data_IF_327677681730
#
_entry.id   IF_327677681730
#
_cell.length_a   1.000
_cell.length_b   1.000
_cell.length_c   1.000
_cell.angle_alpha   90.00
_cell.angle_beta   90.00
_cell.angle_gamma   90.00
#
_symmetry.space_group_name_H-M   'P 1'
#
loop_
_entity.id
_entity.type
_entity.pdbx_description
1 polymer ?
#
# COMPACT_ATOMS: atom_id res chain seq x y z
N UNK A 1 14.25 42.58 43.44
CA UNK A 1 15.54 42.40 42.56
C UNK A 1 14.50 40.78 42.48
N UNK A 2 13.92 40.37 41.33
CA UNK A 2 13.79 38.30 41.78
C UNK A 2 15.05 37.95 40.68
N UNK A 3 15.86 36.97 41.48
CA UNK A 3 16.78 36.20 40.50
C UNK A 3 16.10 35.62 39.92
N UNK A 4 16.70 35.53 38.74
CA UNK A 4 16.07 34.31 37.35
C UNK A 4 16.94 33.11 37.77
N UNK A 5 15.78 32.23 38.24
CA UNK A 5 16.70 30.64 38.39
C UNK A 5 16.93 30.45 36.61
N UNK A 6 18.21 30.17 36.99
CA UNK A 6 18.64 29.54 35.20
C UNK A 6 18.47 28.17 35.02
N UNK A 7 18.45 27.39 34.20
CA UNK A 7 18.96 26.29 33.90
C UNK A 7 20.45 25.82 33.95
N UNK A 8 20.40 24.01 35.36
CA UNK A 8 21.52 23.59 35.16
C UNK A 8 21.75 22.71 34.06
N UNK A 9 23.28 22.42 33.94
CA UNK A 9 23.96 21.67 32.86
C UNK A 9 22.75 19.77 33.49
N UNK A 10 22.94 19.63 34.53
CA UNK A 10 22.35 18.01 34.88
C UNK A 10 20.28 18.38 34.56
N UNK A 11 20.32 19.31 34.79
CA UNK A 11 18.45 19.25 34.30
C UNK A 11 18.70 19.32 32.78
N UNK A 12 19.67 20.09 31.83
CA UNK A 12 19.53 19.28 30.44
C UNK A 12 20.30 18.45 30.27
N UNK A 13 20.55 17.70 30.96
CA UNK A 13 20.82 15.66 30.50
C UNK A 13 20.20 14.94 30.79
N UNK A 14 18.83 15.01 32.02
CA UNK A 14 17.77 14.46 32.26
C UNK A 14 16.84 14.54 31.04
N UNK A 15 16.44 15.50 30.77
CA UNK A 15 15.38 15.54 29.38
C UNK A 15 16.08 15.36 28.42
N UNK A 16 16.97 15.38 28.25
CA UNK A 16 18.03 14.73 26.53
C UNK A 16 17.76 13.18 26.90
N UNK A 17 17.76 12.93 28.35
CA UNK A 17 17.98 11.56 28.49
C UNK A 17 16.25 10.94 28.47
N UNK A 18 15.31 11.74 28.96
CA UNK A 18 14.08 11.55 28.80
C UNK A 18 13.54 11.16 27.43
N UNK A 19 13.74 12.32 26.75
CA UNK A 19 13.80 13.00 24.95
C UNK A 19 14.02 11.00 23.82
N UNK A 20 15.28 10.67 24.62
CA UNK A 20 15.78 9.33 23.71
C UNK A 20 15.41 8.28 24.17
N UNK A 21 14.79 8.27 25.49
CA UNK A 21 13.86 6.96 26.15
C UNK A 21 12.38 7.02 25.60
N UNK A 22 11.74 8.39 25.13
CA UNK A 22 10.89 8.28 24.64
C UNK A 22 10.71 7.95 23.09
N UNK A 23 11.63 8.31 22.27
CA UNK A 23 12.08 8.22 20.68
C UNK A 23 12.27 6.29 20.38
N UNK A 24 12.81 5.98 21.49
CA UNK A 24 12.82 4.84 20.99
C UNK A 24 11.80 3.71 21.20
N UNK A 25 10.45 4.64 21.95
CA UNK A 25 9.13 3.67 22.04
C UNK A 25 8.22 4.06 21.03
N UNK A 26 8.53 5.64 20.67
CA UNK A 26 7.56 6.25 19.95
C UNK A 26 7.64 5.93 18.21
N UNK A 27 9.46 5.65 18.24
CA UNK A 27 9.52 5.23 16.47
C UNK A 27 8.82 4.06 15.56
N UNK A 28 8.98 2.87 16.12
CA UNK A 28 8.67 1.77 15.64
C UNK A 28 7.32 1.35 15.49
N UNK A 29 6.21 2.13 16.20
CA UNK A 29 4.52 2.48 16.27
C UNK A 29 4.21 2.91 14.84
N UNK A 30 5.25 3.92 14.39
CA UNK A 30 4.28 4.88 13.10
C UNK A 30 4.85 3.88 12.13
N UNK A 31 6.08 3.26 12.04
CA UNK A 31 6.17 2.42 10.87
C UNK A 31 5.43 1.21 10.26
N UNK A 32 4.96 0.90 11.44
CA UNK A 32 4.20 -0.56 11.55
C UNK A 32 2.47 -0.12 10.92
N UNK A 33 2.12 0.96 11.64
CA UNK A 33 0.86 1.49 10.76
C UNK A 33 0.62 1.59 10.01
N UNK A 34 1.75 2.75 9.26
CA UNK A 34 2.06 2.98 7.95
C UNK A 34 2.19 1.59 7.14
N UNK A 35 2.59 0.99 6.92
CA UNK A 35 2.90 -0.27 6.23
C UNK A 35 1.62 -1.10 6.24
N UNK A 36 0.93 -1.46 7.75
CA UNK A 36 -0.18 -1.91 7.62
C UNK A 36 -1.71 -1.14 6.54
N UNK A 37 -1.62 0.65 6.86
CA UNK A 37 -2.67 1.18 6.09
C UNK A 37 -2.27 0.74 4.43
N UNK A 38 -0.99 0.90 3.84
CA UNK A 38 -0.59 0.83 2.70
C UNK A 38 -0.69 -1.05 2.41
N UNK A 39 -0.67 -2.07 3.33
CA UNK A 39 -1.14 -3.55 2.61
C UNK A 39 -2.33 -3.11 2.71
N UNK A 40 -3.81 -2.72 3.43
CA UNK A 40 -5.01 -2.83 3.29
C UNK A 40 -5.64 -1.83 1.89
N UNK A 41 -5.01 -0.93 1.69
CA UNK A 41 -5.39 -0.03 0.62
C UNK A 41 -4.86 -1.14 -0.75
N UNK A 42 -3.61 -1.69 -0.82
CA UNK A 42 -3.36 -2.49 -1.87
C UNK A 42 -4.42 -4.08 -2.17
N UNK A 43 -5.04 -4.45 -0.63
CA UNK A 43 -5.81 -5.60 -1.04
C UNK A 43 -6.96 -5.15 -1.90
N UNK A 44 -7.75 -4.09 -0.82
CA UNK A 44 -9.07 -3.16 -1.47
C UNK A 44 -8.33 -2.73 -3.08
N UNK A 45 -7.60 -2.41 -3.63
CA UNK A 45 -7.17 -2.01 -5.07
C UNK A 45 -7.75 -3.36 -5.57
N UNK A 46 -6.64 -4.24 -5.46
CA UNK A 46 -6.36 -5.52 -5.89
C UNK A 46 -8.20 -6.28 -6.09
N UNK A 47 -8.52 -6.16 -5.28
CA UNK A 47 -9.96 -6.27 -5.34
C UNK A 47 -11.42 -5.92 -6.26
N UNK A 48 -11.06 -4.66 -6.03
CA UNK A 48 -11.54 -3.52 -7.26
C UNK A 48 -11.25 -4.06 -8.70
N UNK A 49 -10.34 -4.16 -9.18
CA UNK A 49 -9.56 -4.20 -10.11
C UNK A 49 -10.26 -5.99 -10.76
N UNK A 50 -9.84 -6.49 -9.62
CA UNK A 50 -10.60 -8.29 -9.60
C UNK A 50 -11.90 -8.09 -9.96
N UNK A 51 -12.44 -7.34 -9.05
CA UNK A 51 -14.00 -7.17 -9.48
C UNK A 51 -14.49 -6.82 -10.95
N UNK A 52 -13.56 -5.65 -11.12
CA UNK A 52 -14.17 -4.88 -12.69
C UNK A 52 -13.89 -5.56 -13.98
N UNK A 53 -12.91 -6.66 -13.93
CA UNK A 53 -12.24 -7.69 -14.47
C UNK A 53 -13.67 -8.75 -14.54
N UNK A 54 -13.77 -9.37 -13.35
CA UNK A 54 -14.61 -10.24 -13.72
C UNK A 54 -16.26 -9.59 -13.90
N UNK A 55 -16.54 -8.09 -13.78
CA UNK A 55 -18.04 -7.17 -14.43
C UNK A 55 -17.75 -7.65 -16.19
N UNK A 56 -16.25 -7.24 -16.27
CA UNK A 56 -16.43 -7.15 -17.94
C UNK A 56 -16.58 -8.34 -18.62
N UNK A 57 -16.14 -9.67 -18.09
CA UNK A 57 -16.26 -11.00 -18.35
C UNK A 57 -17.90 -11.33 -18.81
N UNK A 58 -18.50 -11.25 -17.43
CA UNK A 58 -19.77 -11.46 -17.58
C UNK A 58 -20.74 -10.32 -18.36
N UNK A 59 -20.24 -9.13 -18.87
CA UNK A 59 -21.04 -8.83 -19.81
C UNK A 59 -20.31 -8.67 -20.93
N UNK A 60 -19.35 -9.24 -21.37
CA UNK A 60 -19.08 -9.34 -22.96
C UNK A 60 -18.40 -10.33 -23.09
N UNK A 61 -18.19 -11.44 -22.13
CA UNK A 61 -18.39 -13.02 -22.81
C UNK A 61 -16.67 -13.44 -22.96
N UNK A 62 -15.60 -12.05 -22.65
CA UNK A 62 -14.21 -12.01 -22.79
C UNK A 62 -13.68 -11.31 -21.82
N UNK A 63 -12.03 -12.17 -21.56
CA UNK A 63 -11.22 -10.65 -21.01
C UNK A 63 -10.94 -9.78 -21.65
N UNK A 64 -10.79 -8.23 -20.81
CA UNK A 64 -10.60 -7.39 -21.97
C UNK A 64 -9.07 -7.68 -22.03
N UNK A 65 -8.16 -6.88 -23.34
CA UNK A 65 -6.82 -7.08 -23.85
C UNK A 65 -6.42 -6.59 -22.70
N UNK A 66 -6.26 -5.44 -22.04
CA UNK A 66 -5.04 -4.40 -21.01
C UNK A 66 -6.64 -4.06 -20.30
N UNK A 67 -5.57 -3.38 -18.82
CA UNK A 67 -6.23 -3.10 -17.59
C UNK A 67 -6.89 -1.42 -18.30
N UNK A 68 -6.27 -0.81 -19.24
CA UNK A 68 -6.76 0.68 -19.72
C UNK A 68 -7.77 0.61 -20.14
N UNK A 69 -8.23 -0.67 -20.47
CA UNK A 69 -9.82 -0.97 -21.61
C UNK A 69 -10.99 -1.09 -20.31
N UNK A 70 -10.37 -1.41 -19.04
CA UNK A 70 -11.69 -1.17 -18.11
C UNK A 70 -11.72 0.21 -17.47
N UNK A 71 -10.99 0.70 -17.17
CA UNK A 71 -11.26 2.99 -17.83
C UNK A 71 -12.00 3.05 -18.74
N UNK A 72 -12.15 2.61 -20.08
CA UNK A 72 -12.26 3.54 -21.53
C UNK A 72 -13.90 3.22 -20.92
N UNK A 73 -14.04 1.72 -21.26
CA UNK A 73 -15.33 1.06 -21.25
C UNK A 73 -16.26 1.53 -19.82
N UNK A 74 -15.46 2.36 -18.48
CA UNK A 74 -16.38 2.97 -17.71
C UNK A 74 -16.33 1.79 -16.46
N UNK A 75 -15.77 0.19 -16.64
CA UNK A 75 -16.22 -0.44 -15.35
C UNK A 75 -15.13 0.02 -14.47
N UNK A 76 -14.36 0.84 -14.35
CA UNK A 76 -13.20 1.58 -13.22
C UNK A 76 -13.13 3.52 -13.94
N UNK A 77 -13.51 4.21 -12.58
CA UNK A 77 -13.18 5.62 -13.14
C UNK A 77 -11.76 6.15 -13.27
N UNK A 78 -11.04 5.43 -12.37
CA UNK A 78 -9.15 5.49 -12.66
C UNK A 78 -8.69 4.00 -12.46
N UNK A 79 -7.39 4.11 -12.70
CA UNK A 79 -6.48 2.93 -12.31
C UNK A 79 -6.23 3.21 -10.52
N UNK A 80 -6.59 2.21 -10.02
CA UNK A 80 -5.88 2.26 -8.33
C UNK A 80 -4.35 2.38 -8.68
N UNK A 81 -3.73 3.38 -7.72
CA UNK A 81 -2.01 3.03 -7.50
C UNK A 81 -1.70 2.33 -6.69
N UNK A 82 -0.26 1.49 -6.99
CA UNK A 82 0.03 0.49 -5.93
C UNK A 82 0.42 1.39 -4.89
N UNK A 83 -0.02 1.36 -3.73
CA UNK A 83 0.55 2.09 -2.49
C UNK A 83 2.04 1.35 -1.86
N UNK A 84 2.32 0.53 -2.67
CA UNK A 84 3.99 0.32 -2.09
C UNK A 84 5.00 0.45 -2.63
N UNK A 85 4.13 0.59 -3.79
CA UNK A 85 5.52 1.13 -5.01
C UNK A 85 5.35 2.47 -5.32
N UNK A 86 4.13 3.01 -5.02
CA UNK A 86 3.76 4.68 -5.09
C UNK A 86 3.19 4.78 -6.75
N UNK A 87 2.97 3.74 -7.02
CA UNK A 87 2.42 3.97 -8.57
C UNK A 87 1.61 2.58 -10.08
N UNK A 88 0.77 3.07 -10.85
CA UNK A 88 0.00 2.06 -11.29
C UNK A 88 0.56 2.06 -12.54
N UNK A 89 1.67 2.14 -12.41
CA UNK A 89 2.26 0.88 -14.06
C UNK A 89 2.69 -0.45 -13.23
N UNK A 90 3.05 -0.85 -12.05
CA UNK A 90 3.56 -2.24 -12.17
C UNK A 90 3.26 -3.34 -11.67
N UNK A 91 1.51 -2.90 -11.99
CA UNK A 91 0.50 -4.30 -12.17
C UNK A 91 1.07 -5.36 -13.07
N UNK A 92 1.05 -6.52 -11.97
CA UNK A 92 1.33 -7.62 -12.80
C UNK A 92 0.22 -8.35 -13.95
N UNK A 93 0.12 -8.59 -15.04
CA UNK A 93 -1.03 -9.15 -15.50
C UNK A 93 -1.18 -10.42 -15.84
N UNK A 94 -2.10 -10.89 -15.09
CA UNK A 94 -2.03 -12.61 -15.27
C UNK A 94 -3.36 -12.84 -16.46
N UNK A 95 -2.82 -13.86 -17.32
CA UNK A 95 -3.62 -14.28 -18.85
C UNK A 95 -4.63 -15.56 -18.32
N UNK A 96 -5.69 -15.38 -18.58
CA UNK A 96 -6.77 -16.74 -18.60
C UNK A 96 -6.00 -17.95 -18.74
N UNK A 97 -6.31 -19.07 -18.23
CA UNK A 97 -6.14 -20.43 -18.65
C UNK A 97 -5.87 -20.74 -20.36
N UNK A 98 -7.48 -20.53 -20.66
CA UNK A 98 -7.72 -20.44 -21.81
C UNK A 98 -7.91 -19.23 -22.41
N UNK A 99 -7.92 -18.76 -23.72
CA UNK A 99 -8.00 -17.48 -24.05
C UNK A 99 -7.22 -16.62 -24.44
N UNK A 100 -7.45 -14.74 -24.43
CA UNK A 100 -6.92 -14.33 -24.77
C UNK A 100 -6.74 -12.94 -23.59
N UNK A 101 -6.25 -12.20 -23.03
CA UNK A 101 -6.77 -10.83 -22.06
C UNK A 101 -6.13 -10.96 -20.76
N UNK A 102 -6.65 -10.13 -20.32
CA UNK A 102 -6.09 -10.16 -18.53
C UNK A 102 -7.43 -10.74 -17.72
N UNK A 103 -7.40 -12.00 -17.08
CA UNK A 103 -7.85 -12.55 -16.03
C UNK A 103 -7.60 -11.97 -14.73
N UNK A 104 -6.35 -12.10 -14.14
CA UNK A 104 -6.05 -11.43 -12.85
C UNK A 104 -5.07 -10.24 -12.70
N UNK A 105 -4.68 -9.68 -11.64
CA UNK A 105 -3.93 -8.48 -11.58
C UNK A 105 -2.95 -9.10 -10.03
N UNK A 106 -1.86 -8.68 -10.41
CA UNK A 106 -1.06 -9.28 -8.80
C UNK A 106 -0.03 -7.70 -8.49
N UNK A 107 0.50 -7.33 -7.43
CA UNK A 107 1.36 -6.68 -7.17
C UNK A 107 2.78 -6.92 -7.97
N UNK A 108 3.24 -6.04 -8.39
CA UNK A 108 4.59 -6.55 -8.49
C UNK A 108 5.75 -6.06 -7.60
N UNK A 109 5.20 -5.50 -6.18
CA UNK A 109 5.73 -5.15 -4.98
C UNK A 109 6.76 -6.62 -4.67
N UNK A 110 8.25 -5.80 -4.56
CA UNK A 110 9.22 -6.81 -3.80
C UNK A 110 8.58 -6.67 -2.12
N UNK A 111 9.15 -7.86 -1.58
CA UNK A 111 8.63 -8.33 -0.07
C UNK A 111 7.48 -9.27 0.58
N UNK A 112 7.63 -8.78 1.76
CA UNK A 112 6.76 -9.92 2.61
C UNK A 112 5.57 -8.74 3.16
N UNK A 113 4.46 -9.31 3.42
CA UNK A 113 3.36 -8.29 3.77
C UNK A 113 3.56 -8.92 5.67
N UNK A 114 2.63 -8.47 6.59
CA UNK A 114 2.53 -8.35 7.87
C UNK A 114 2.47 -10.15 8.25
N UNK A 115 1.56 -10.81 7.45
CA UNK A 115 1.40 -12.31 7.92
C UNK A 115 2.38 -13.35 7.08
N UNK A 116 3.30 -12.99 6.32
CA UNK A 116 4.58 -13.75 6.12
C UNK A 116 4.29 -13.88 4.53
N UNK A 117 3.15 -13.66 3.76
CA UNK A 117 2.88 -13.68 2.40
C UNK A 117 3.78 -12.89 1.72
N UNK A 118 4.28 -13.16 0.49
CA UNK A 118 4.88 -12.19 -0.98
C UNK A 118 3.50 -11.19 -1.31
N UNK A 119 3.62 -9.73 -1.29
CA UNK A 119 2.93 -9.41 -2.22
C UNK A 119 2.81 -9.48 -3.55
N UNK A 120 3.70 -10.49 -3.83
CA UNK A 120 3.61 -10.92 -5.50
C UNK A 120 2.61 -11.92 -5.82
N UNK A 121 2.45 -12.27 -4.88
CA UNK A 121 1.04 -13.57 -4.53
C UNK A 121 -0.45 -12.78 -4.56
N UNK A 122 -0.83 -11.90 -3.66
CA UNK A 122 -1.80 -11.01 -3.88
C UNK A 122 -1.89 -10.46 -5.51
#
# INVERSE_FOLDING_TARGET
MKRGKGFTLIELLVVMAIIAILLTIAGPRYFSSLEGAKETTLRQSLAVMREALDQYYGDTGRYPESIEALVEQRYLRQLPRDPLLDSSEHWVLLPPPEGAGVYDVKSGAPGLARDGSRYGDW
#
